data_IF_358120120303
#
_entry.id   IF_358120120303
#
_cell.length_a   1.000
_cell.length_b   1.000
_cell.length_c   1.000
_cell.angle_alpha   90.00
_cell.angle_beta   90.00
_cell.angle_gamma   90.00
#
_symmetry.space_group_name_H-M   'P 1'
#
loop_
_entity.id
_entity.type
_entity.pdbx_description
1 polymer ?
#
# COMPACT_ATOMS: atom_id res chain seq x y z
N UNK A 1 4.53 4.50 24.30
CA UNK A 1 3.36 4.39 24.54
C UNK A 1 2.54 4.50 22.94
N UNK A 2 1.81 4.18 23.01
CA UNK A 2 0.71 3.80 21.71
C UNK A 2 -0.67 5.12 21.63
N UNK A 3 -0.16 6.28 20.87
CA UNK A 3 -1.67 7.15 20.85
C UNK A 3 -3.00 6.85 21.26
N UNK A 4 -3.12 5.23 20.53
CA UNK A 4 -4.28 4.78 20.53
C UNK A 4 -4.67 4.07 21.56
N UNK A 5 -4.04 3.82 22.68
CA UNK A 5 -4.06 3.16 24.04
C UNK A 5 -4.46 4.33 24.85
N UNK A 6 -3.50 5.49 24.92
CA UNK A 6 -3.56 7.10 25.50
C UNK A 6 -5.04 6.83 25.11
N UNK A 7 -6.03 7.29 23.95
CA UNK A 7 -6.89 7.55 23.62
C UNK A 7 -8.10 6.73 24.06
N UNK A 8 -8.05 5.43 24.11
CA UNK A 8 -8.70 4.10 24.74
C UNK A 8 -9.06 4.61 26.33
N UNK A 9 -8.26 4.77 26.93
CA UNK A 9 -7.90 4.97 28.62
C UNK A 9 -9.18 5.80 28.84
N UNK A 10 -9.12 7.12 28.30
CA UNK A 10 -10.49 8.24 28.10
C UNK A 10 -11.68 7.83 28.82
N UNK A 11 -12.32 6.64 27.91
CA UNK A 11 -13.05 6.02 28.27
C UNK A 11 -13.84 4.88 27.78
N UNK A 12 -12.48 4.24 28.11
CA UNK A 12 -13.16 2.11 28.03
C UNK A 12 -12.66 2.15 29.87
N UNK A 13 -13.01 1.22 30.40
CA UNK A 13 -12.98 0.69 31.47
C UNK A 13 -11.20 0.02 31.40
N UNK A 14 -10.52 0.42 32.75
CA UNK A 14 -9.44 -0.40 32.68
C UNK A 14 -9.21 -1.73 32.76
N UNK A 15 -10.26 -2.87 33.30
CA UNK A 15 -9.85 -4.19 33.16
C UNK A 15 -10.37 -4.77 31.81
N UNK A 16 -11.36 -4.17 30.89
CA UNK A 16 -11.38 -4.51 29.89
C UNK A 16 -9.72 -3.93 28.68
N UNK A 17 -8.89 -3.27 29.03
CA UNK A 17 -8.14 -2.43 28.61
C UNK A 17 -6.79 -3.65 28.63
N UNK A 18 -6.86 -3.71 30.10
CA UNK A 18 -5.53 -5.21 30.44
C UNK A 18 -5.44 -6.32 30.06
N UNK A 19 -7.31 -6.36 29.97
CA UNK A 19 -7.68 -7.73 29.00
C UNK A 19 -7.10 -7.70 27.66
N UNK A 20 -7.15 -6.64 27.11
CA UNK A 20 -7.01 -6.68 25.55
C UNK A 20 -5.64 -5.56 25.49
N UNK A 21 -4.31 -6.01 26.18
CA UNK A 21 -3.57 -5.39 26.06
C UNK A 21 -2.81 -5.33 24.70
N UNK A 22 -2.80 -6.61 23.94
CA UNK A 22 -2.07 -7.09 23.25
C UNK A 22 -2.63 -6.70 21.90
N UNK A 23 -4.26 -6.76 22.31
CA UNK A 23 -5.19 -6.46 20.83
C UNK A 23 -6.05 -6.01 20.82
N UNK A 24 -6.19 -4.33 20.96
CA UNK A 24 -6.40 -3.15 21.10
C UNK A 24 -8.12 -3.11 20.72
N UNK A 25 -7.61 -3.63 19.10
CA UNK A 25 -8.53 -3.80 18.07
C UNK A 25 -9.91 -4.55 18.09
N UNK A 26 -9.74 -5.94 19.08
CA UNK A 26 -10.80 -6.76 19.68
C UNK A 26 -11.90 -6.18 20.89
N UNK A 27 -11.47 -4.72 21.16
CA UNK A 27 -12.30 -4.09 21.71
C UNK A 27 -13.49 -3.90 21.14
N UNK A 28 -15.10 -3.92 21.55
CA UNK A 28 -16.12 -3.71 20.84
C UNK A 28 -16.48 -2.64 21.99
N UNK A 29 -16.25 -1.10 20.92
CA UNK A 29 -16.40 0.22 21.40
C UNK A 29 -18.57 0.19 21.42
N UNK A 30 -19.60 -0.52 20.72
CA UNK A 30 -20.62 -0.76 21.08
C UNK A 30 -20.93 -1.77 22.12
N UNK A 31 -20.19 -2.02 22.54
CA UNK A 31 -20.97 -2.76 24.00
C UNK A 31 -20.34 -1.49 25.23
N UNK A 32 -21.43 -1.29 25.98
CA UNK A 32 -21.64 0.07 27.04
C UNK A 32 -21.16 -0.67 28.14
N UNK A 33 -21.07 -1.86 28.36
CA UNK A 33 -20.74 -2.68 29.41
C UNK A 33 -18.37 -2.34 29.33
N UNK A 34 -18.38 -2.33 28.20
CA UNK A 34 -16.60 -1.94 27.81
C UNK A 34 -16.33 -0.49 28.49
N UNK A 35 -17.45 0.53 27.87
CA UNK A 35 -17.47 1.85 28.85
C UNK A 35 -17.57 2.10 29.84
N UNK A 36 -16.72 3.50 30.07
CA UNK A 36 -16.62 4.22 31.52
C UNK A 36 -18.28 5.02 31.08
N UNK A 37 -18.70 5.12 32.22
CA UNK A 37 -20.62 6.03 32.19
C UNK A 37 -19.63 7.24 31.89
N UNK A 38 -20.48 8.45 31.18
CA UNK A 38 -20.09 9.59 30.67
C UNK A 38 -19.45 10.26 31.56
N UNK A 39 -20.16 10.71 32.85
CA UNK A 39 -19.19 11.16 34.21
C UNK A 39 -17.91 10.78 34.47
N UNK A 40 -17.37 9.46 34.40
CA UNK A 40 -16.08 9.27 34.36
C UNK A 40 -15.52 9.92 32.82
N UNK A 41 -15.84 10.13 32.59
CA UNK A 41 -14.78 10.00 30.64
C UNK A 41 -13.89 11.34 31.42
N UNK A 42 -12.69 10.83 30.89
CA UNK A 42 -11.25 11.85 31.21
C UNK A 42 -11.17 12.71 30.65
N UNK A 43 -11.14 14.18 31.33
CA UNK A 43 -11.00 15.45 30.39
C UNK A 43 -9.54 15.72 30.87
N UNK A 44 -8.76 16.29 29.84
CA UNK A 44 -7.54 17.08 30.59
C UNK A 44 -7.69 18.07 31.17
N UNK A 45 -6.97 18.72 32.36
CA UNK A 45 -6.74 19.51 33.19
C UNK A 45 -7.59 20.93 32.45
N UNK A 46 -7.12 21.28 31.39
CA UNK A 46 -6.95 22.55 30.88
C UNK A 46 -8.74 22.38 30.27
N UNK A 47 -9.03 21.57 29.52
CA UNK A 47 -10.85 21.07 29.74
C UNK A 47 -11.39 21.57 31.04
N UNK A 48 -11.31 20.86 32.14
CA UNK A 48 -11.43 21.06 32.82
C UNK A 48 -11.86 22.83 33.66
N UNK A 49 -10.56 23.20 34.07
CA UNK A 49 -10.50 24.31 34.30
C UNK A 49 -11.39 25.71 33.39
N UNK A 50 -11.11 25.62 31.84
CA UNK A 50 -12.00 25.61 31.07
C UNK A 50 -13.69 25.83 31.35
N UNK A 51 -14.40 24.80 32.03
CA UNK A 51 -15.67 24.60 32.00
C UNK A 51 -15.77 25.01 33.51
N UNK A 52 -15.02 25.61 34.37
CA UNK A 52 -15.00 25.60 35.67
C UNK A 52 -15.38 27.40 35.51
N UNK A 53 -14.57 27.92 34.32
CA UNK A 53 -14.93 29.60 34.13
C UNK A 53 -16.00 29.53 33.63
N UNK A 54 -17.26 28.79 33.37
CA UNK A 54 -18.41 28.99 32.35
C UNK A 54 -19.15 29.21 33.74
N UNK A 55 -19.81 30.03 33.99
CA UNK A 55 -20.31 30.38 35.04
C UNK A 55 -22.42 29.79 34.80
N UNK A 56 -22.83 29.99 33.50
CA UNK A 56 -23.89 29.28 33.50
C UNK A 56 -23.78 28.43 32.93
N UNK A 57 -23.10 27.35 33.19
CA UNK A 57 -23.23 25.85 32.77
C UNK A 57 -24.32 25.28 33.81
N UNK A 58 -25.31 24.33 33.35
CA UNK A 58 -26.17 23.87 34.32
C UNK A 58 -25.13 22.03 33.79
N UNK A 59 -25.68 21.34 35.51
CA UNK A 59 -25.19 20.30 35.41
C UNK A 59 -25.38 18.98 34.28
N UNK A 60 -26.60 19.55 33.71
CA UNK A 60 -26.71 19.01 32.75
C UNK A 60 -25.91 18.60 31.36
N UNK A 61 -25.35 20.13 31.10
CA UNK A 61 -24.55 20.77 30.10
C UNK A 61 -23.44 20.19 29.85
N UNK A 62 -22.82 19.81 31.32
CA UNK A 62 -21.92 19.16 31.69
C UNK A 62 -21.27 17.84 31.42
N UNK A 63 -22.84 17.21 31.62
CA UNK A 63 -23.11 15.68 31.01
C UNK A 63 -23.30 15.29 29.76
N UNK A 64 -23.71 16.62 29.22
CA UNK A 64 -23.46 16.27 27.51
C UNK A 64 -22.23 16.74 26.89
N UNK A 65 -21.78 18.03 27.55
CA UNK A 65 -20.34 17.82 26.79
C UNK A 65 -19.44 16.60 26.99
N UNK A 66 -19.76 15.77 28.29
CA UNK A 66 -19.08 14.86 28.11
C UNK A 66 -19.31 13.56 27.73
N UNK A 67 -20.41 13.59 27.82
CA UNK A 67 -21.03 12.04 26.54
C UNK A 67 -20.57 12.63 24.87
N UNK A 68 -20.71 14.24 24.95
CA UNK A 68 -20.01 14.22 23.17
C UNK A 68 -18.54 13.57 22.92
N UNK A 69 -17.97 14.28 24.11
CA UNK A 69 -16.36 13.86 24.34
C UNK A 69 -15.93 12.62 24.46
N UNK A 70 -17.14 11.45 25.05
CA UNK A 70 -16.74 9.64 24.84
C UNK A 70 -17.17 9.66 23.46
N UNK A 71 -18.10 10.43 22.95
CA UNK A 71 -18.71 9.97 21.45
C UNK A 71 -17.87 10.34 20.72
N UNK A 72 -16.93 11.41 20.69
CA UNK A 72 -15.84 12.69 19.31
C UNK A 72 -14.19 10.89 19.57
N UNK A 73 -14.28 10.71 20.99
CA UNK A 73 -13.29 9.77 21.50
C UNK A 73 -13.45 8.29 21.25
N UNK A 74 -14.95 7.50 20.89
CA UNK A 74 -15.62 6.56 20.13
C UNK A 74 -15.04 6.76 18.56
N UNK A 75 -15.64 7.05 18.05
CA UNK A 75 -15.89 7.79 17.09
C UNK A 75 -14.13 7.74 16.08
N UNK A 76 -13.12 8.57 16.84
CA UNK A 76 -12.12 8.18 16.06
C UNK A 76 -10.88 7.23 16.66
N UNK A 77 -11.56 6.39 17.50
CA UNK A 77 -10.67 5.56 17.42
C UNK A 77 -11.88 3.79 16.56
N UNK A 78 -12.63 4.23 16.55
CA UNK A 78 -13.33 3.28 15.47
C UNK A 78 -12.54 3.27 13.67
N UNK A 79 -12.27 4.99 13.56
CA UNK A 79 -12.16 5.66 12.25
C UNK A 79 -10.82 4.80 12.29
N UNK A 80 -9.83 5.19 13.44
CA UNK A 80 -8.81 4.47 13.20
C UNK A 80 -8.02 3.09 13.14
N UNK A 81 -9.26 2.21 13.61
CA UNK A 81 -9.60 0.73 13.46
C UNK A 81 -10.00 0.52 12.11
N UNK A 82 -10.98 0.80 11.59
CA UNK A 82 -11.91 1.26 10.16
C UNK A 82 -10.30 0.98 9.25
N UNK A 83 -9.82 2.49 9.49
CA UNK A 83 -8.34 2.52 8.57
C UNK A 83 -7.20 2.21 9.06
N UNK A 84 -7.08 1.24 9.89
CA UNK A 84 -5.73 0.80 10.32
C UNK A 84 -4.84 -0.01 9.56
N UNK A 85 -3.78 -0.08 9.18
CA UNK A 85 -2.62 -0.88 8.49
C UNK A 85 -3.14 -2.17 9.46
N UNK A 86 -3.30 -2.04 10.90
CA UNK A 86 -3.30 -3.29 11.60
C UNK A 86 -4.52 -4.00 11.06
N UNK A 87 -5.59 -3.96 10.43
CA UNK A 87 -6.46 -4.95 10.26
C UNK A 87 -6.20 -6.01 9.10
N UNK A 88 -5.20 -5.71 8.24
CA UNK A 88 -4.49 -6.76 7.15
C UNK A 88 -3.47 -7.20 7.93
N UNK A 89 -3.82 -8.90 7.37
CA UNK A 89 -2.59 -9.76 7.96
C UNK A 89 -1.45 -9.35 7.42
N UNK A 90 -1.63 -9.38 6.71
CA UNK A 90 -0.12 -8.95 5.37
C UNK A 90 0.94 -7.91 5.98
N UNK A 91 0.19 -6.59 6.86
CA UNK A 91 0.88 -5.36 7.48
C UNK A 91 1.40 -6.25 8.49
N UNK A 92 0.63 -7.37 9.33
CA UNK A 92 1.25 -7.53 10.61
C UNK A 92 2.78 -8.95 10.26
N UNK A 93 2.54 -9.06 9.08
CA UNK A 93 3.33 -10.13 8.75
C UNK A 93 4.77 -9.40 8.42
N UNK A 94 4.55 -8.12 7.62
CA UNK A 94 5.80 -7.44 7.13
C UNK A 94 6.54 -7.02 8.33
N UNK A 95 6.03 -6.71 8.98
CA UNK A 95 6.30 -6.65 10.49
C UNK A 95 7.84 -7.40 11.14
N UNK A 96 7.92 -8.67 10.59
CA UNK A 96 8.83 -9.47 10.33
C UNK A 96 10.70 -8.68 10.37
N UNK A 97 10.12 -7.66 9.10
CA UNK A 97 11.51 -7.13 9.28
C UNK A 97 11.31 -5.58 10.06
N UNK A 98 10.76 -5.54 11.45
CA UNK A 98 10.89 -4.43 12.35
C UNK A 98 11.79 -4.68 13.00
N UNK A 99 12.91 -3.86 13.80
CA UNK A 99 14.93 -4.54 14.09
C UNK A 99 14.14 -4.96 15.78
N UNK A 100 13.06 -4.21 16.29
CA UNK A 100 12.33 -4.95 17.63
C UNK A 100 11.55 -6.22 17.55
N UNK A 101 11.29 -6.72 16.52
CA UNK A 101 11.06 -7.90 16.27
C UNK A 101 12.18 -9.18 15.48
N UNK A 102 12.88 -8.72 14.69
CA UNK A 102 14.30 -9.35 14.82
C UNK A 102 14.65 -9.94 16.02
N UNK A 103 14.89 -8.86 17.13
CA UNK A 103 15.67 -9.31 18.56
C UNK A 103 14.44 -10.50 19.03
N UNK A 104 13.19 -10.86 18.79
CA UNK A 104 12.66 -11.53 19.17
C UNK A 104 12.55 -12.97 17.57
N UNK A 105 13.88 -13.22 17.78
CA UNK A 105 13.70 -14.60 16.69
C UNK A 105 12.58 -15.73 16.30
N UNK A 106 11.65 -16.02 17.35
CA UNK A 106 10.27 -16.68 17.46
C UNK A 106 9.21 -16.21 16.90
N UNK A 107 9.09 -14.38 17.21
CA UNK A 107 7.95 -13.81 17.14
C UNK A 107 8.76 -13.24 15.48
N UNK A 108 9.38 -13.22 14.81
CA UNK A 108 9.53 -12.68 13.72
C UNK A 108 9.62 -13.86 12.63
N UNK A 109 10.05 -15.16 13.05
CA UNK A 109 9.32 -15.92 12.28
C UNK A 109 7.69 -16.81 12.14
N UNK A 110 7.65 -16.32 12.90
CA UNK A 110 6.05 -16.12 12.81
C UNK A 110 5.68 -15.28 12.14
N UNK A 111 5.76 -14.17 11.92
CA UNK A 111 5.44 -13.04 10.97
C UNK A 111 5.73 -13.45 9.62
N UNK A 112 7.31 -13.80 9.34
CA UNK A 112 7.43 -13.93 8.06
C UNK A 112 6.65 -15.23 7.68
N UNK A 113 6.17 -16.33 8.29
CA UNK A 113 5.32 -17.52 7.77
C UNK A 113 4.11 -17.19 7.22
N UNK A 114 3.34 -15.50 8.12
CA UNK A 114 2.38 -15.18 7.80
C UNK A 114 2.51 -14.36 6.44
N UNK A 115 3.36 -13.35 6.67
CA UNK A 115 3.83 -13.09 4.96
C UNK A 115 3.72 -13.96 4.19
N UNK A 116 4.46 -14.94 4.08
CA UNK A 116 4.65 -15.45 3.15
C UNK A 116 3.79 -16.41 2.51
N UNK A 117 2.89 -17.30 3.37
CA UNK A 117 1.87 -17.88 3.11
C UNK A 117 0.96 -16.83 2.57
N UNK A 118 0.83 -15.55 2.57
CA UNK A 118 -0.30 -14.63 1.56
C UNK A 118 0.04 -14.11 0.67
N UNK A 119 1.88 -14.29 0.32
CA UNK A 119 2.33 -13.49 -0.93
C UNK A 119 2.26 -14.97 -1.89
N UNK A 120 1.99 -16.41 -1.16
CA UNK A 120 1.90 -17.59 -2.23
C UNK A 120 0.57 -17.57 -2.33
N UNK A 121 -0.51 -17.23 -1.60
CA UNK A 121 -1.82 -17.07 -2.06
C UNK A 121 -2.02 -16.50 -3.01
N UNK A 122 -1.49 -15.37 -3.51
CA UNK A 122 -1.87 -14.06 -4.24
C UNK A 122 -0.96 -14.31 -5.18
N UNK A 123 -0.23 -15.66 -5.29
CA UNK A 123 0.59 -15.86 -6.51
C UNK A 123 2.06 -14.91 -6.69
N UNK A 124 2.19 -13.72 -6.16
CA UNK A 124 3.10 -13.09 -6.25
C UNK A 124 4.68 -13.69 -6.09
N UNK A 125 4.51 -15.01 -5.08
CA UNK A 125 6.00 -15.45 -5.14
C UNK A 125 5.77 -17.27 -5.14
N UNK A 126 6.60 -17.83 -5.49
CA UNK A 126 6.30 -19.64 -5.68
C UNK A 126 6.31 -20.04 -3.90
N UNK A 127 6.09 -21.41 -3.92
CA UNK A 127 6.28 -22.05 -2.84
C UNK A 127 7.97 -22.30 -2.40
N UNK A 128 8.42 -22.61 -3.48
CA UNK A 128 9.84 -22.61 -3.48
C UNK A 128 10.43 -21.53 -3.50
N UNK A 129 10.32 -20.41 -3.94
CA UNK A 129 10.92 -19.26 -3.47
C UNK A 129 10.76 -18.87 -1.60
N UNK A 130 9.26 -19.11 -1.48
CA UNK A 130 8.87 -19.03 0.00
C UNK A 130 9.95 -19.26 1.16
N UNK A 131 9.64 -20.85 0.70
CA UNK A 131 10.85 -21.85 1.23
C UNK A 131 12.29 -21.10 1.80
N UNK A 132 12.93 -20.83 0.37
CA UNK A 132 14.26 -20.72 0.46
C UNK A 132 14.19 -19.18 0.79
N UNK A 133 13.73 -18.48 1.24
CA UNK A 133 13.33 -17.12 1.69
C UNK A 133 13.10 -17.52 3.41
N UNK A 134 12.07 -18.56 4.17
CA UNK A 134 12.21 -18.82 5.19
C UNK A 134 13.61 -19.67 5.94
N UNK A 135 14.03 -20.14 5.13
CA UNK A 135 15.44 -20.66 5.45
C UNK A 135 16.76 -19.84 6.00
N UNK A 136 16.76 -18.69 4.74
CA UNK A 136 17.51 -17.78 4.38
C UNK A 136 17.46 -17.02 5.98
N UNK A 137 16.06 -16.20 6.14
CA UNK A 137 15.60 -15.38 6.98
C UNK A 137 16.08 -16.19 8.03
N UNK A 138 15.82 -17.08 8.69
CA UNK A 138 16.22 -17.77 10.02
C UNK A 138 17.73 -18.08 10.23
N UNK A 139 19.02 -18.06 9.38
CA UNK A 139 19.98 -18.37 9.42
C UNK A 139 20.59 -16.46 9.57
N UNK A 140 20.15 -15.65 9.07
CA UNK A 140 19.88 -13.74 9.13
C UNK A 140 20.09 -13.35 10.04
N UNK A 141 18.91 -13.74 11.10
CA UNK A 141 18.02 -12.83 11.75
C UNK A 141 18.96 -13.60 13.40
N UNK A 142 19.62 -14.88 13.06
CA UNK A 142 20.43 -15.56 13.91
C UNK A 142 22.33 -14.88 14.32
N UNK A 143 21.99 -14.18 13.02
CA UNK A 143 23.56 -14.08 13.27
C UNK A 143 23.88 -12.91 14.16
N UNK A 144 24.61 -13.03 14.94
CA UNK A 144 25.22 -11.81 16.00
C UNK A 144 25.40 -10.55 15.39
N UNK A 145 26.23 -10.22 14.42
CA UNK A 145 26.12 -9.15 13.50
C UNK A 145 24.71 -8.54 13.34
N UNK A 146 23.91 -9.20 12.84
CA UNK A 146 22.71 -8.78 12.89
C UNK A 146 21.74 -8.11 13.99
N UNK A 147 21.79 -9.17 15.30
CA UNK A 147 21.00 -8.62 16.33
C UNK A 147 21.91 -7.86 17.34
N UNK A 148 23.17 -7.60 17.02
CA UNK A 148 23.51 -6.50 17.78
C UNK A 148 23.86 -5.13 16.94
N UNK A 149 23.52 -4.77 15.82
CA UNK A 149 23.08 -4.25 14.81
C UNK A 149 21.19 -3.40 14.67
N UNK A 150 20.36 -4.98 15.36
CA UNK A 150 19.44 -4.49 15.48
C UNK A 150 19.03 -4.03 16.95
N UNK A 151 19.99 -3.82 17.55
CA UNK A 151 19.83 -3.45 19.10
C UNK A 151 19.76 -2.28 19.36
N UNK A 152 20.92 -1.97 17.94
CA UNK A 152 21.39 0.01 18.59
C UNK A 152 20.56 0.82 17.33
N UNK A 153 20.18 -0.37 16.39
CA UNK A 153 19.24 0.99 15.50
C UNK A 153 18.47 1.66 16.18
N UNK A 154 18.34 2.99 15.65
CA UNK A 154 17.78 3.98 15.91
C UNK A 154 17.08 4.68 14.81
N UNK A 155 15.50 4.33 14.60
CA UNK A 155 14.76 4.85 13.21
C UNK A 155 14.39 6.44 12.77
N UNK A 156 14.67 7.37 13.97
CA UNK A 156 15.29 8.42 14.09
C UNK A 156 15.92 9.13 13.21
N UNK A 157 17.35 8.15 12.89
CA UNK A 157 18.46 8.46 12.96
C UNK A 157 18.83 7.84 11.61
N UNK A 158 18.53 6.44 10.94
CA UNK A 158 18.90 5.86 10.21
C UNK A 158 17.73 5.18 8.97
N UNK A 159 18.27 5.16 7.95
CA UNK A 159 16.86 4.78 7.19
C UNK A 159 16.94 3.09 7.33
N UNK A 160 15.66 2.30 6.98
CA UNK A 160 15.94 0.98 7.37
C UNK A 160 16.46 0.02 6.35
N UNK A 161 15.91 0.78 5.27
CA UNK A 161 16.21 -0.13 3.99
C UNK A 161 17.75 0.37 3.52
N UNK A 162 18.91 1.18 3.90
CA UNK A 162 19.87 0.87 3.82
C UNK A 162 20.93 0.21 4.60
N UNK A 163 20.31 -0.11 5.74
CA UNK A 163 20.44 -0.97 7.19
C UNK A 163 20.37 -2.39 6.46
N UNK A 164 19.27 -2.98 5.62
CA UNK A 164 18.70 -4.13 5.30
C UNK A 164 20.13 -4.67 4.10
N UNK A 165 20.09 -3.80 3.42
CA UNK A 165 21.30 -3.41 2.15
C UNK A 165 22.69 -3.74 2.80
N UNK A 166 23.45 -3.00 3.80
CA UNK A 166 24.23 -2.89 4.12
C UNK A 166 25.07 -4.55 4.79
N UNK A 167 23.88 -4.65 5.64
CA UNK A 167 23.77 -5.90 6.43
C UNK A 167 23.88 -7.50 5.81
N UNK A 168 23.04 -7.34 4.37
CA UNK A 168 23.17 -8.20 3.39
C UNK A 168 24.59 -8.61 2.66
N UNK A 169 24.87 -7.07 2.62
CA UNK A 169 26.18 -7.32 1.82
C UNK A 169 27.56 -7.97 3.24
N UNK A 170 27.05 -7.58 3.98
CA UNK A 170 28.29 -7.67 5.29
C UNK A 170 28.60 -9.83 5.37
N UNK A 171 27.01 -9.55 5.73
CA UNK A 171 26.25 -11.33 5.94
C UNK A 171 25.92 -12.37 4.60
N UNK A 172 26.91 -11.28 3.44
CA UNK A 172 27.03 -12.43 2.25
C UNK A 172 25.44 -13.28 2.13
N UNK A 173 24.34 -12.33 2.57
CA UNK A 173 23.03 -13.01 2.62
C UNK A 173 22.78 -13.15 1.15
N UNK A 174 21.99 -14.74 1.23
CA UNK A 174 21.46 -15.00 -0.41
C UNK A 174 20.16 -14.51 -1.18
N UNK A 175 20.27 -13.92 -2.42
CA UNK A 175 19.66 -13.28 -3.49
C UNK A 175 17.91 -13.59 -3.13
N UNK A 176 17.91 -14.53 -2.87
CA UNK A 176 16.48 -14.75 -2.51
C UNK A 176 15.52 -14.03 -1.01
N UNK A 177 16.39 -13.74 -0.26
CA UNK A 177 16.19 -12.46 0.89
C UNK A 177 16.15 -11.33 0.52
N UNK A 178 17.51 -11.21 -0.58
CA UNK A 178 17.38 -9.59 -0.67
C UNK A 178 16.14 -9.34 -1.67
N UNK A 179 15.68 -9.91 -2.64
CA UNK A 179 14.79 -9.86 -3.50
C UNK A 179 13.28 -9.73 -2.81
N UNK A 180 13.17 -10.28 -1.83
CA UNK A 180 12.18 -10.34 -0.83
C UNK A 180 11.40 -9.24 -0.02
N UNK A 181 12.66 -9.01 0.76
CA UNK A 181 13.00 -7.47 1.99
C UNK A 181 12.83 -6.64 0.80
N UNK A 182 13.56 -6.38 -0.30
CA UNK A 182 13.34 -5.25 -1.48
C UNK A 182 11.78 -4.97 -1.94
N UNK A 183 11.08 -6.55 -2.08
CA UNK A 183 9.92 -6.39 -2.60
C UNK A 183 9.25 -5.55 -1.41
N UNK A 184 9.54 -6.05 0.21
CA UNK A 184 8.85 -5.46 0.84
C UNK A 184 8.90 -3.74 1.37
N UNK A 185 9.75 -3.51 1.01
CA UNK A 185 10.37 -2.19 1.29
C UNK A 185 9.34 -0.92 0.11
N UNK A 186 9.54 -1.85 -1.06
CA UNK A 186 8.77 -0.83 -2.28
C UNK A 186 7.33 -1.10 -2.51
N UNK A 187 6.12 -1.98 -1.31
CA UNK A 187 5.28 -1.75 -1.15
C UNK A 187 4.38 -0.81 -0.40
N UNK A 188 5.38 -0.17 0.10
CA UNK A 188 4.87 1.29 0.88
C UNK A 188 4.06 2.74 0.35
N UNK A 189 4.84 2.61 -1.09
CA UNK A 189 4.66 3.88 -1.84
C UNK A 189 3.61 3.88 -2.35
N UNK A 190 2.86 3.16 -2.56
CA UNK A 190 1.26 3.24 -2.99
C UNK A 190 0.02 3.51 -2.28
N UNK A 191 0.11 3.84 -0.77
CA UNK A 191 -0.93 4.03 0.21
C UNK A 191 -1.03 4.93 0.87
N UNK A 192 0.63 5.90 0.89
CA UNK A 192 0.99 7.53 1.27
C UNK A 192 -0.11 8.52 0.61
N UNK A 193 -1.24 8.22 0.51
CA UNK A 193 -1.60 9.38 -0.08
C UNK A 193 -1.99 10.15 0.71
N UNK A 194 -2.24 10.48 2.10
CA UNK A 194 -2.26 11.17 3.39
C UNK A 194 -1.37 11.86 3.87
N UNK A 195 0.51 11.25 3.28
CA UNK A 195 1.24 11.79 3.87
C UNK A 195 2.15 12.68 2.14
N UNK A 196 1.44 13.19 1.81
CA UNK A 196 2.14 13.87 0.57
C UNK A 196 2.83 15.13 1.51
N UNK A 197 2.10 15.58 2.54
CA UNK A 197 3.38 16.70 3.64
C UNK A 197 4.40 15.73 3.99
N UNK A 198 4.84 14.52 4.24
CA UNK A 198 6.01 14.12 4.33
C UNK A 198 6.63 13.82 4.20
N UNK A 199 6.54 13.51 2.14
CA UNK A 199 7.60 12.89 1.44
C UNK A 199 8.48 14.37 1.17
N UNK A 200 10.05 13.73 1.16
CA UNK A 200 11.25 14.54 0.46
C UNK A 200 10.29 15.04 -0.93
N UNK A 201 9.50 13.93 -1.27
CA UNK A 201 9.16 14.20 -3.29
C UNK A 201 8.12 15.39 -3.45
N UNK A 202 7.72 15.84 -2.31
CA UNK A 202 7.02 17.35 -2.27
C UNK A 202 7.33 17.83 -3.14
N UNK A 203 8.75 18.43 -2.89
CA UNK A 203 9.71 19.35 -3.62
C UNK A 203 9.84 19.27 -5.33
N UNK A 204 9.25 18.27 -5.80
CA UNK A 204 9.56 17.59 -6.91
C UNK A 204 7.87 17.44 -7.61
N UNK A 205 7.22 17.41 -7.01
CA UNK A 205 5.69 17.52 -7.48
C UNK A 205 5.10 18.83 -8.07
N UNK A 206 4.94 19.20 -9.09
CA UNK A 206 4.37 20.45 -10.05
C UNK A 206 2.81 19.94 -10.57
N UNK A 207 1.78 20.81 -9.97
CA UNK A 207 0.17 20.60 -10.33
C UNK A 207 0.68 20.23 -12.28
N UNK A 208 -0.40 19.00 -12.66
CA UNK A 208 -0.47 18.93 -14.18
C UNK A 208 0.97 18.68 -14.71
N UNK A 209 1.57 17.66 -13.78
CA UNK A 209 2.85 17.44 -14.37
C UNK A 209 2.81 15.86 -15.08
N UNK A 210 3.48 15.68 -16.08
CA UNK A 210 3.42 14.18 -16.74
C UNK A 210 4.33 13.81 -15.98
N UNK A 211 4.07 12.29 -15.80
CA UNK A 211 4.89 11.37 -15.37
C UNK A 211 6.22 10.82 -15.27
N UNK A 212 6.66 11.12 -16.77
CA UNK A 212 8.04 11.55 -17.74
C UNK A 212 8.70 11.97 -16.57
N UNK A 213 7.78 13.53 -16.61
CA UNK A 213 8.88 14.66 -16.20
C UNK A 213 9.03 14.17 -14.69
N UNK A 214 8.28 13.66 -14.28
CA UNK A 214 8.54 13.30 -12.82
C UNK A 214 9.73 13.08 -12.40
N UNK A 215 9.60 11.71 -13.41
CA UNK A 215 10.65 10.68 -13.05
C UNK A 215 11.77 10.92 -13.92
N UNK A 216 12.16 12.22 -14.45
CA UNK A 216 13.24 12.83 -14.58
C UNK A 216 13.80 14.13 -13.40
N UNK A 217 12.86 14.53 -13.24
CA UNK A 217 12.68 15.90 -12.17
C UNK A 217 13.61 14.87 -10.76
N UNK A 218 13.27 13.77 -10.70
CA UNK A 218 13.68 12.63 -10.00
C UNK A 218 14.80 12.48 -9.58
N UNK A 219 15.56 12.01 -11.23
CA UNK A 219 16.81 11.86 -11.61
C UNK A 219 18.03 12.75 -11.37
N UNK A 220 17.00 14.18 -11.97
CA UNK A 220 18.09 14.80 -11.76
C UNK A 220 18.25 15.33 -9.91
N UNK A 221 17.20 15.43 -9.21
CA UNK A 221 17.26 15.93 -7.90
C UNK A 221 18.47 14.63 -7.30
N UNK A 222 18.33 13.31 -7.23
CA UNK A 222 18.83 12.56 -7.01
C UNK A 222 20.60 12.03 -7.61
N UNK A 223 20.47 12.97 -8.54
CA UNK A 223 21.81 13.31 -9.11
C UNK A 223 22.30 14.26 -8.27
N UNK A 224 21.67 15.53 -8.13
CA UNK A 224 22.48 16.86 -7.56
C UNK A 224 22.67 15.90 -5.60
N UNK A 225 21.97 15.52 -5.19
CA UNK A 225 22.04 15.01 -3.87
C UNK A 225 23.29 14.34 -3.74
N UNK A 226 23.46 13.02 -4.64
CA UNK A 226 24.41 12.57 -4.90
C UNK A 226 26.00 12.69 -5.13
N UNK A 227 25.64 13.71 -5.40
CA UNK A 227 27.17 15.00 -6.28
C UNK A 227 27.95 15.95 -4.77
N UNK A 228 26.69 15.69 -3.97
CA UNK A 228 26.98 16.64 -2.22
C UNK A 228 26.08 18.25 -2.23
N UNK A 229 25.20 17.96 -3.35
CA UNK A 229 24.40 19.33 -3.30
C UNK A 229 24.80 20.32 -4.87
N UNK A 230 24.04 21.10 -4.56
CA UNK A 230 24.22 21.72 -6.24
C UNK A 230 25.87 22.76 -6.29
N UNK A 231 26.12 22.91 -5.23
CA UNK A 231 28.11 23.97 -5.42
C UNK A 231 29.11 22.47 -5.54
N UNK A 232 28.77 21.30 -5.08
CA UNK A 232 29.49 19.98 -5.55
C UNK A 232 29.48 19.38 -7.02
N UNK A 233 28.75 20.02 -7.59
CA UNK A 233 27.65 19.46 -8.90
C UNK A 233 29.05 20.15 -9.94
N UNK A 234 29.87 18.96 -10.71
CA UNK A 234 30.57 19.38 -11.91
C UNK A 234 29.84 19.39 -13.31
N UNK A 235 29.45 20.34 -14.18
CA UNK A 235 28.95 20.59 -14.97
C UNK A 235 29.61 19.92 -16.04
N UNK A 236 29.97 18.88 -16.75
CA UNK A 236 30.47 18.59 -18.11
C UNK A 236 30.51 19.06 -19.36
N UNK A 237 31.37 18.70 -19.97
CA UNK A 237 30.75 19.17 -21.55
C UNK A 237 29.78 18.07 -22.16
N UNK A 238 29.42 17.12 -21.76
CA UNK A 238 28.69 16.56 -21.98
C UNK A 238 26.99 17.05 -21.75
N UNK A 239 27.13 17.58 -20.66
CA UNK A 239 25.93 18.16 -19.97
C UNK A 239 25.38 19.24 -20.60
N UNK A 240 26.37 20.46 -21.02
CA UNK A 240 26.41 21.67 -22.14
C UNK A 240 25.94 20.89 -23.48
N UNK A 241 26.45 19.63 -23.86
CA UNK A 241 26.21 19.36 -25.49
C UNK A 241 24.66 19.00 -25.35
N UNK A 242 24.31 18.36 -24.31
CA UNK A 242 22.43 17.96 -24.45
C UNK A 242 21.82 18.82 -24.09
N UNK A 243 22.31 20.22 -23.38
CA UNK A 243 21.46 21.17 -22.87
C UNK A 243 21.41 22.04 -24.42
N UNK A 244 22.55 22.22 -25.39
CA UNK A 244 22.23 22.92 -26.83
C UNK A 244 21.74 22.32 -27.68
N UNK A 245 21.51 20.75 -28.07
CA UNK A 245 20.70 20.25 -28.06
C UNK A 245 19.23 20.10 -28.32
N UNK A 246 18.84 20.25 -26.74
CA UNK A 246 17.45 19.98 -26.17
C UNK A 246 15.91 20.58 -27.24
N UNK A 247 16.41 21.53 -27.99
CA UNK A 247 15.30 22.15 -28.50
C UNK A 247 14.99 21.03 -29.71
N UNK A 248 16.06 20.65 -30.32
CA UNK A 248 16.11 19.45 -31.49
C UNK A 248 15.86 18.22 -31.13
N UNK A 249 16.18 17.72 -29.72
CA UNK A 249 15.42 16.22 -29.45
C UNK A 249 13.80 16.98 -29.23
N UNK A 250 13.46 18.18 -28.45
CA UNK A 250 12.53 18.44 -28.69
C UNK A 250 11.18 18.31 -29.55
N UNK A 251 11.62 18.97 -31.10
CA UNK A 251 10.95 18.53 -32.15
C UNK A 251 11.02 17.33 -32.82
N UNK A 252 11.98 16.52 -32.31
CA UNK A 252 12.20 15.09 -32.96
C UNK A 252 11.21 13.89 -31.81
N UNK A 253 10.80 14.61 -30.92
CA UNK A 253 10.13 13.72 -29.96
C UNK A 253 8.85 14.45 -30.00
N UNK A 254 8.25 15.66 -30.45
CA UNK A 254 7.19 15.90 -31.28
C UNK A 254 6.25 15.27 -32.37
N UNK A 255 7.34 14.97 -33.35
CA UNK A 255 6.94 14.40 -34.49
C UNK A 255 7.25 12.45 -34.23
N UNK A 256 7.43 12.23 -33.30
CA UNK A 256 7.47 10.92 -32.65
C UNK A 256 6.10 10.77 -32.36
N UNK A 257 5.67 11.69 -31.50
CA UNK A 257 4.15 11.92 -30.75
C UNK A 257 3.11 11.37 -31.76
N UNK A 258 2.95 12.56 -32.58
CA UNK A 258 2.36 12.46 -34.09
C UNK A 258 2.46 11.33 -34.65
N UNK A 259 3.22 10.87 -34.96
CA UNK A 259 3.32 9.50 -35.78
C UNK A 259 2.63 8.44 -34.67
N UNK A 260 3.33 8.25 -33.73
CA UNK A 260 2.34 6.92 -32.84
C UNK A 260 1.07 7.37 -32.61
N UNK A 261 0.58 8.76 -32.29
CA UNK A 261 -0.77 8.75 -32.47
C UNK A 261 -1.38 8.01 -33.80
N UNK A 262 -0.66 8.72 -35.24
CA UNK A 262 -1.23 8.33 -36.17
C UNK A 262 -1.83 6.63 -36.07
N UNK A 263 -0.53 5.98 -35.74
CA UNK A 263 -0.92 4.39 -35.95
C UNK A 263 -1.79 4.21 -34.76
N UNK A 264 -2.00 4.60 -33.87
CA UNK A 264 -2.69 4.12 -32.36
C UNK A 264 -4.50 4.43 -33.55
N UNK A 265 -4.28 5.50 -34.23
CA UNK A 265 -5.44 5.68 -34.55
C UNK A 265 -6.23 4.55 -36.05
N UNK A 266 -5.30 4.58 -36.73
CA UNK A 266 -5.05 3.52 -37.39
C UNK A 266 -5.16 2.04 -37.23
N UNK A 267 -4.89 1.89 -35.83
CA UNK A 267 -4.86 0.56 -35.40
C UNK A 267 -6.53 0.15 -34.64
N UNK A 268 -6.89 1.51 -33.86
CA UNK A 268 -8.13 1.39 -33.61
C UNK A 268 -8.88 1.44 -34.79
N UNK A 269 -9.00 1.93 -36.35
CA UNK A 269 -9.90 1.59 -37.24
C UNK A 269 -9.80 0.45 -37.93
N UNK A 270 -8.69 -0.28 -37.97
CA UNK A 270 -8.89 -1.72 -38.32
C UNK A 270 -8.97 -2.19 -37.56
N UNK A 271 -9.01 -2.26 -36.28
CA UNK A 271 -9.90 -3.13 -34.52
C UNK A 271 -11.55 -3.06 -35.27
N UNK A 272 -12.00 -1.87 -35.22
CA UNK A 272 -13.22 -1.67 -35.26
C UNK A 272 -13.74 -2.28 -37.05
N UNK A 273 -13.32 -2.12 -37.72
CA UNK A 273 -13.24 -3.11 -39.21
C UNK A 273 -13.45 -4.42 -39.05
N UNK A 274 -12.46 -5.16 -38.12
CA UNK A 274 -12.15 -6.29 -37.86
C UNK A 274 -13.49 -7.12 -37.18
N UNK A 275 -13.89 -6.35 -35.72
CA UNK A 275 -14.79 -6.55 -35.43
C UNK A 275 -16.49 -6.52 -35.71
N UNK A 276 -16.46 -5.44 -36.82
CA UNK A 276 -17.58 -5.15 -37.84
C UNK A 276 -17.98 -6.93 -38.72
N UNK A 277 -16.73 -7.14 -39.50
CA UNK A 277 -16.55 -8.23 -40.29
C UNK A 277 -16.95 -9.69 -39.50
N UNK A 278 -16.25 -10.00 -37.99
CA UNK A 278 -16.87 -10.65 -37.61
C UNK A 278 -18.26 -11.12 -36.71
N UNK A 279 -18.56 -9.86 -36.32
CA UNK A 279 -20.24 -9.78 -36.70
C UNK A 279 -20.82 -10.10 -37.52
N UNK A 280 -20.54 -9.82 -38.60
CA UNK A 280 -21.46 -9.97 -39.94
C UNK A 280 -21.36 -11.55 -40.52
N UNK A 281 -20.20 -12.17 -40.23
CA UNK A 281 -19.74 -13.49 -40.26
C UNK A 281 -20.18 -14.21 -39.33
N UNK A 282 -20.73 -13.83 -37.86
CA UNK A 282 -21.07 -14.57 -37.12
C UNK A 282 -22.80 -14.89 -37.25
N UNK A 283 -23.42 -13.22 -37.79
CA UNK A 283 -24.53 -13.38 -38.43
C UNK A 283 -25.49 -14.09 -39.40
N UNK A 284 -24.28 -14.53 -40.49
CA UNK A 284 -24.42 -15.00 -41.31
C UNK A 284 -24.14 -16.57 -41.47
N UNK A 285 -23.56 -17.13 -40.39
CA UNK A 285 -23.03 -18.23 -40.05
C UNK A 285 -24.19 -18.85 -38.82
N UNK A 286 -25.06 -18.41 -38.23
CA UNK A 286 -26.34 -18.27 -37.43
C UNK A 286 -27.61 -18.66 -38.39
N UNK A 287 -27.51 -17.70 -39.30
CA UNK A 287 -28.83 -17.84 -40.34
C UNK A 287 -28.41 -18.98 -40.84
N UNK A 288 -27.59 -19.54 -41.61
CA UNK A 288 -27.45 -20.85 -42.13
C UNK A 288 -27.50 -21.93 -41.52
N UNK A 289 -26.90 -21.88 -40.00
CA UNK A 289 -27.63 -23.40 -39.41
C UNK A 289 -28.85 -23.37 -38.70
N UNK A 290 -29.50 -22.09 -39.17
CA UNK A 290 -31.10 -21.76 -38.72
C UNK A 290 -31.85 -22.15 -39.83
N UNK A 291 -31.44 -21.97 -40.94
CA UNK A 291 -31.66 -22.84 -42.37
C UNK A 291 -31.52 -24.44 -42.32
N UNK A 292 -30.55 -24.43 -42.47
CA UNK A 292 -30.62 -26.09 -41.99
C UNK A 292 -30.92 -26.90 -41.23
N UNK A 293 -31.28 -26.26 -40.17
CA UNK A 293 -31.85 -27.24 -38.98
C UNK A 293 -33.30 -27.20 -39.57
N UNK A 294 -33.60 -26.09 -39.98
CA UNK A 294 -35.13 -25.64 -41.01
C UNK A 294 -35.33 -27.24 -41.98
N UNK A 295 -34.24 -27.40 -42.95
CA UNK A 295 -34.26 -27.83 -43.96
C UNK A 295 -34.28 -30.05 -43.73
N UNK A 296 -33.56 -30.24 -42.24
CA UNK A 296 -33.47 -31.17 -41.46
C UNK A 296 -34.63 -31.59 -40.76
N UNK A 297 -35.33 -30.85 -40.29
CA UNK A 297 -36.60 -30.94 -39.56
C UNK A 297 -37.38 -31.16 -40.59
N UNK A 298 -37.79 -30.67 -41.80
CA UNK A 298 -39.02 -31.21 -42.63
C UNK A 298 -37.96 -32.35 -43.54
N UNK A 299 -37.23 -33.00 -43.76
CA UNK A 299 -36.75 -33.89 -44.18
C UNK A 299 -36.96 -35.24 -43.17
N UNK A 300 -36.71 -35.13 -41.81
CA UNK A 300 -36.94 -36.24 -40.89
C UNK A 300 -38.81 -35.92 -40.95
N UNK A 301 -39.27 -34.98 -40.88
CA UNK A 301 -40.95 -35.41 -41.47
C UNK A 301 -41.12 -36.18 -42.50
N UNK A 302 -40.81 -35.85 -43.49
CA UNK A 302 -40.73 -36.73 -44.80
C UNK A 302 -40.69 -38.30 -44.09
N UNK A 303 -39.26 -38.09 -43.73
CA UNK A 303 -38.92 -39.64 -43.22
C UNK A 303 -40.54 -40.36 -42.17
N UNK A 304 -40.63 -39.53 -41.77
CA UNK A 304 -41.62 -40.62 -40.77
C UNK A 304 -42.82 -40.55 -41.13
N UNK A 305 -43.40 -39.72 -42.07
CA UNK A 305 -44.56 -39.96 -43.02
C UNK A 305 -44.37 -41.44 -44.43
N UNK A 306 -43.39 -41.59 -44.32
CA UNK A 306 -42.68 -42.68 -45.14
C UNK A 306 -43.01 -43.96 -44.34
N UNK A 307 -42.72 -43.90 -43.09
CA UNK A 307 -42.39 -45.24 -42.16
C UNK A 307 -43.41 -45.51 -41.41
N UNK A 308 -44.68 -44.77 -41.84
CA UNK A 308 -46.09 -45.15 -41.49
C UNK A 308 -46.96 -45.51 -43.17
#
# INVERSE_FOLDING_TARGET
>A
MSILKSVLDKFVKADVLEKNSSRLEKIDLALSDNLLPSNKVALSFEVKDEMQKIKESSPSDDYSFRKDCATAYKTFCEKVFERSPLKFQFTKGISCLDPSVILNPTIADKRLSVCLEIMVSNNWITGIKADGVKESFKVFIQNPVVQKYMEKFKREKERLDDVFFSLFEVCNSPDNLWSFVKFILILSHGSAFVERGFSINSECLIENQLEESLVALRQIYDGVVGAGGINDLVITKLMINFVKNSHNRYLEALERRKETSREKDQAVAEKRKKDMLKRELQAKKQKLMADFHKESSLIDEQLKAIKN
#
